data_IF_161565310284
#
_entry.id   IF_161565310284
#
_cell.length_a   1.000
_cell.length_b   1.000
_cell.length_c   1.000
_cell.angle_alpha   90.00
_cell.angle_beta   90.00
_cell.angle_gamma   90.00
#
_symmetry.space_group_name_H-M   'P 1'
#
loop_
_entity.id
_entity.type
_entity.pdbx_description
1 polymer ?
#
# COMPACT_ATOMS: atom_id res chain seq x y z
N UNK A 1 3.92 -17.68 15.89
CA UNK A 1 2.57 -17.01 15.38
C UNK A 1 1.98 -16.74 15.99
N UNK A 2 1.53 -17.16 17.92
CA UNK A 2 0.41 -16.31 18.01
C UNK A 2 0.66 -14.51 18.50
N UNK A 3 2.07 -14.32 19.15
CA UNK A 3 2.25 -12.84 19.41
C UNK A 3 2.27 -11.74 18.09
N UNK A 4 2.22 -12.12 16.90
CA UNK A 4 1.77 -11.08 15.64
C UNK A 4 0.07 -11.17 15.34
N UNK A 5 -0.44 -12.18 15.45
CA UNK A 5 -1.63 -12.18 15.78
C UNK A 5 -2.49 -11.09 16.30
N UNK A 6 -2.11 -10.88 17.65
CA UNK A 6 -2.49 -10.26 19.23
C UNK A 6 -2.27 -8.54 18.53
N UNK A 7 -0.90 -8.41 18.47
CA UNK A 7 -0.55 -7.47 18.04
C UNK A 7 -1.00 -6.70 16.93
N UNK A 8 -1.08 -7.35 15.91
CA UNK A 8 -1.88 -6.61 15.03
C UNK A 8 -3.54 -6.10 15.01
N UNK A 9 -4.23 -7.13 16.30
CA UNK A 9 -5.90 -6.92 16.68
C UNK A 9 -5.73 -5.66 17.68
N UNK A 10 -4.41 -5.26 18.35
CA UNK A 10 -4.55 -4.15 18.98
C UNK A 10 -4.76 -2.82 18.01
N UNK A 11 -3.70 -2.88 16.57
CA UNK A 11 -3.23 -2.05 15.86
C UNK A 11 -5.30 -1.70 15.27
N UNK A 12 -6.04 -2.92 14.95
CA UNK A 12 -7.14 -2.54 14.39
C UNK A 12 -8.47 -1.63 15.91
N UNK A 13 -7.72 -2.06 16.76
CA UNK A 13 -8.78 -1.56 17.93
C UNK A 13 -8.22 -0.35 18.25
N UNK A 14 -7.10 0.08 17.75
CA UNK A 14 -6.18 1.85 18.41
C UNK A 14 -6.97 2.53 17.01
N UNK A 15 -7.21 1.88 16.03
CA UNK A 15 -8.01 2.63 14.65
C UNK A 15 -9.67 2.70 14.86
N UNK A 16 -10.37 2.28 15.69
CA UNK A 16 -11.87 2.33 16.34
C UNK A 16 -12.57 1.23 15.87
N UNK A 17 -12.00 -0.07 15.69
CA UNK A 17 -12.51 -1.66 15.41
C UNK A 17 -12.37 -2.22 16.64
N UNK A 18 -13.79 -2.22 17.11
CA UNK A 18 -14.27 -2.92 18.86
C UNK A 18 -13.64 -4.65 18.44
N UNK A 19 -14.23 -4.92 17.12
CA UNK A 19 -14.15 -6.32 16.72
C UNK A 19 -13.94 -5.90 14.76
N UNK A 20 -12.58 -6.94 14.90
CA UNK A 20 -12.26 -7.65 13.42
C UNK A 20 -13.84 -7.31 12.76
N UNK A 21 -13.73 -7.18 11.62
CA UNK A 21 -14.63 -7.20 10.18
C UNK A 21 -14.41 -8.97 9.53
N UNK A 22 -15.44 -9.86 9.30
CA UNK A 22 -15.09 -10.96 8.75
C UNK A 22 -14.19 -10.98 7.65
N UNK A 23 -13.85 -9.84 6.78
CA UNK A 23 -12.73 -9.69 6.19
C UNK A 23 -11.31 -9.87 6.02
N UNK A 24 -11.16 -8.76 7.69
CA UNK A 24 -10.38 -8.73 8.29
C UNK A 24 -9.58 -9.97 8.82
N UNK A 25 -10.89 -10.80 9.58
CA UNK A 25 -10.34 -11.78 10.21
C UNK A 25 -9.96 -13.19 9.09
N UNK A 26 -10.25 -12.62 7.83
CA UNK A 26 -9.74 -13.70 6.69
C UNK A 26 -8.59 -13.49 6.35
N UNK A 27 -8.24 -12.34 5.90
CA UNK A 27 -7.10 -11.64 5.61
C UNK A 27 -6.02 -11.95 6.34
N UNK A 28 -6.02 -11.41 7.42
CA UNK A 28 -4.68 -11.50 8.66
C UNK A 28 -3.87 -13.08 8.71
N UNK A 29 -4.63 -14.05 8.82
CA UNK A 29 -3.79 -14.83 8.69
C UNK A 29 -2.97 -15.66 7.45
N UNK A 30 -3.38 -15.08 6.05
CA UNK A 30 -2.63 -15.04 5.18
C UNK A 30 -1.61 -14.30 4.58
N UNK A 31 -2.03 -12.77 5.00
CA UNK A 31 -1.28 -11.75 4.40
C UNK A 31 0.53 -11.73 5.59
N UNK A 32 -0.46 -12.57 6.85
CA UNK A 32 0.91 -13.04 7.76
C UNK A 32 2.21 -13.65 7.40
N UNK A 33 1.40 -14.43 6.67
CA UNK A 33 2.24 -15.75 5.43
C UNK A 33 3.09 -14.94 4.36
N UNK A 34 2.40 -13.68 3.96
CA UNK A 34 3.18 -12.88 3.06
C UNK A 34 2.57 -13.70 1.48
N UNK A 35 1.75 -14.65 1.64
CA UNK A 35 0.76 -15.13 0.22
C UNK A 35 0.25 -13.90 -0.31
N UNK A 36 0.32 -13.97 -1.58
CA UNK A 36 -0.52 -13.31 -2.37
C UNK A 36 -1.77 -13.65 -2.60
N UNK A 37 -2.73 -12.74 -2.64
CA UNK A 37 -3.87 -12.48 -1.73
C UNK A 37 -5.46 -11.53 -2.67
N UNK A 38 -6.04 -12.10 -3.22
CA UNK A 38 -7.28 -11.55 -3.24
C UNK A 38 -8.49 -10.89 -2.33
N UNK A 39 -8.86 -9.80 -2.29
CA UNK A 39 -9.56 -9.65 -0.98
C UNK A 39 -10.83 -9.05 -1.45
N UNK A 40 -11.81 -9.66 -1.56
CA UNK A 40 -13.07 -9.91 -1.98
C UNK A 40 -14.04 -9.63 -1.05
N UNK A 41 -14.76 -8.25 -0.95
CA UNK A 41 -15.94 -8.00 -0.03
C UNK A 41 -17.02 -6.77 -0.09
N UNK A 42 -18.11 -6.54 0.31
CA UNK A 42 -18.87 -5.10 0.16
C UNK A 42 -17.63 -4.03 0.27
N UNK A 43 -18.18 -2.76 -0.16
CA UNK A 43 -17.48 -1.82 0.21
C UNK A 43 -18.09 -0.94 1.34
N UNK A 44 -16.82 -0.56 2.57
CA UNK A 44 -17.05 -0.22 3.91
C UNK A 44 -17.02 -1.62 4.54
N UNK A 45 -16.78 -2.62 4.24
CA UNK A 45 -16.36 -3.80 5.18
C UNK A 45 -14.65 -3.71 5.69
N UNK A 46 -14.18 -2.72 5.27
CA UNK A 46 -12.45 -2.39 6.13
C UNK A 46 -11.89 -3.53 4.78
N UNK A 47 -12.08 -3.44 3.40
CA UNK A 47 -10.86 -4.15 2.54
C UNK A 47 -9.57 -3.87 2.55
N UNK A 48 -9.20 -2.13 3.02
CA UNK A 48 -7.96 -1.66 2.79
C UNK A 48 -7.58 -1.33 4.43
N UNK A 49 -8.15 -1.39 4.82
CA UNK A 49 -7.76 -1.83 6.66
C UNK A 49 -7.13 -3.13 6.65
N UNK A 50 -8.05 -4.41 6.07
CA UNK A 50 -7.61 -5.50 5.93
C UNK A 50 -6.42 -6.02 5.51
N UNK A 51 -5.82 -5.03 4.39
CA UNK A 51 -4.69 -5.07 3.73
C UNK A 51 -3.48 -4.01 4.34
N UNK A 52 -3.67 -3.03 4.54
CA UNK A 52 -2.37 -2.08 4.63
C UNK A 52 -2.00 -1.90 6.44
N UNK A 53 -3.15 -2.50 7.40
CA UNK A 53 -2.52 -2.58 8.34
C UNK A 53 -1.82 -3.65 9.29
N UNK A 54 -1.79 -5.18 8.40
CA UNK A 54 -0.71 -6.18 8.45
C UNK A 54 0.66 -5.48 7.60
N UNK A 55 0.27 -5.04 6.49
CA UNK A 55 1.35 -4.98 5.89
C UNK A 55 2.19 -3.52 6.34
N UNK A 56 1.74 -2.82 6.69
CA UNK A 56 2.46 -1.63 7.35
C UNK A 56 3.03 -1.95 9.12
N UNK A 57 2.34 -3.19 9.48
CA UNK A 57 3.19 -3.59 11.03
C UNK A 57 4.61 -4.42 10.79
N UNK A 58 4.01 -5.22 9.53
CA UNK A 58 5.37 -5.99 9.06
C UNK A 58 6.70 -5.11 8.99
N UNK A 59 5.87 -4.19 7.63
CA UNK A 59 7.18 -3.00 7.15
C UNK A 59 7.93 -2.45 8.44
N UNK A 60 7.28 -2.30 9.64
CA UNK A 60 7.75 -1.00 10.78
C UNK A 60 8.65 -2.10 11.69
N UNK A 61 8.58 -3.75 11.46
CA UNK A 61 9.69 -4.63 12.16
C UNK A 61 10.66 -5.20 11.28
N UNK A 62 11.09 -4.26 10.30
CA UNK A 62 12.09 -4.56 9.20
C UNK A 62 12.90 -3.09 8.82
N UNK A 63 14.39 -3.61 9.00
CA UNK A 63 15.53 -2.88 8.84
C UNK A 63 15.83 -2.01 7.67
N UNK A 64 14.99 -2.44 6.63
CA UNK A 64 15.39 -2.35 5.18
C UNK A 64 14.56 -0.62 4.99
N UNK A 65 16.02 -0.17 4.12
CA UNK A 65 15.39 1.11 3.81
C UNK A 65 15.09 1.41 1.96
N UNK A 66 14.48 2.38 1.80
CA UNK A 66 13.54 2.82 0.80
C UNK A 66 11.91 2.24 0.13
N UNK A 67 11.54 1.82 -0.72
CA UNK A 67 10.17 2.12 -1.05
C UNK A 67 10.10 0.23 -0.63
N UNK A 68 9.62 0.17 0.21
CA UNK A 68 9.14 -1.45 0.68
C UNK A 68 7.61 -1.74 0.25
N UNK A 69 6.75 -0.66 0.13
CA UNK A 69 5.33 -1.08 0.02
C UNK A 69 4.98 -0.08 -1.47
N UNK A 70 4.30 -0.53 -2.04
CA UNK A 70 3.55 0.77 -3.07
C UNK A 70 1.94 0.27 -2.52
N UNK A 71 0.64 1.00 -2.92
CA UNK A 71 -0.65 1.09 -3.07
C UNK A 71 -0.43 2.04 -4.25
N UNK A 72 -1.36 1.03 -5.25
CA UNK A 72 -1.58 1.78 -5.95
C UNK A 72 -3.30 1.64 -6.33
N UNK A 73 -3.72 2.69 -6.67
CA UNK A 73 -5.38 3.28 -7.25
C UNK A 73 -5.51 3.71 -8.21
N UNK A 74 -6.67 3.54 -8.80
CA UNK A 74 -6.78 4.80 -9.89
C UNK A 74 -7.24 6.10 -9.49
N UNK A 75 -7.15 7.13 -10.07
CA UNK A 75 -6.63 8.56 -9.40
C UNK A 75 -8.38 8.83 -9.28
N UNK A 76 -9.81 8.19 -9.30
CA UNK A 76 -11.06 8.53 -9.52
C UNK A 76 -10.94 7.79 -7.81
N UNK A 77 -10.37 6.90 -7.33
CA UNK A 77 -10.35 6.41 -5.90
C UNK A 77 -9.67 7.13 -4.63
N UNK A 78 -8.41 7.69 -5.66
CA UNK A 78 -7.70 8.85 -4.87
C UNK A 78 -8.93 9.94 -4.20
N UNK A 79 -9.55 8.94 -3.00
CA UNK A 79 -10.44 10.19 -2.23
C UNK A 79 -9.49 10.61 -0.93
N UNK A 80 -9.56 11.75 -0.69
CA UNK A 80 -8.69 12.74 0.17
C UNK A 80 -9.23 11.52 1.68
N UNK A 81 -10.00 10.93 2.04
CA UNK A 81 -10.33 10.54 3.05
C UNK A 81 -9.58 9.35 2.77
N UNK A 82 -10.06 7.97 1.97
CA UNK A 82 -8.65 6.83 2.15
C UNK A 82 -7.53 7.25 2.25
N UNK A 83 -6.68 8.35 1.66
CA UNK A 83 -5.93 9.14 1.47
C UNK A 83 -4.96 9.31 3.32
N UNK A 84 -5.90 9.72 3.21
CA UNK A 84 -6.16 10.48 5.24
C UNK A 84 -5.83 9.18 5.82
N UNK A 85 -6.60 8.49 6.04
CA UNK A 85 -6.59 7.10 6.72
C UNK A 85 -5.49 6.37 6.12
N UNK A 86 -4.63 6.21 5.01
CA UNK A 86 -3.52 5.41 5.33
C UNK A 86 -2.19 5.86 5.03
N UNK A 87 -2.15 7.05 5.31
CA UNK A 87 -1.27 8.11 5.94
C UNK A 87 -0.83 7.66 7.57
N UNK A 88 -2.54 7.77 8.25
CA UNK A 88 -2.56 8.03 9.23
C UNK A 88 -1.95 6.64 9.82
N UNK A 89 -2.03 5.88 8.91
CA UNK A 89 -1.96 4.18 9.99
C UNK A 89 -0.74 4.20 9.21
N UNK A 90 -0.34 4.47 8.74
CA UNK A 90 1.46 4.28 7.82
C UNK A 90 2.53 4.90 9.71
N UNK A 91 2.06 6.15 9.80
CA UNK A 91 2.00 7.27 10.41
C UNK A 91 2.51 6.57 12.21
N UNK A 92 1.23 5.52 12.33
CA UNK A 92 0.86 5.05 13.68
C UNK A 92 2.57 3.89 14.01
N UNK A 93 2.92 3.80 12.58
CA UNK A 93 3.82 2.61 12.51
C UNK A 93 5.13 3.58 12.31
N UNK A 94 5.42 4.63 12.38
CA UNK A 94 6.25 5.28 12.30
C UNK A 94 6.90 5.28 10.58
N UNK A 95 5.77 4.99 9.61
CA UNK A 95 6.53 4.78 7.99
C UNK A 95 5.90 6.14 7.92
N UNK A 96 7.11 6.65 6.69
CA UNK A 96 7.56 7.71 5.49
C UNK A 96 5.99 7.36 4.68
N UNK A 97 5.33 8.08 4.14
CA UNK A 97 4.47 8.05 3.10
C UNK A 97 4.33 8.91 2.02
N UNK A 98 4.89 8.59 1.03
CA UNK A 98 4.64 9.46 0.04
C UNK A 98 3.88 9.27 -0.99
N UNK A 99 2.68 10.64 -1.57
CA UNK A 99 1.18 10.02 -2.73
C UNK A 99 2.27 11.08 -3.91
N UNK A 100 2.11 9.93 -4.96
CA UNK A 100 2.63 10.61 -6.27
C UNK A 100 1.72 10.11 -7.28
N UNK A 101 1.29 10.85 -8.49
CA UNK A 101 -0.01 11.20 -9.10
C UNK A 101 0.72 12.21 -10.10
N UNK A 102 -0.19 11.96 -11.53
CA UNK A 102 0.75 12.60 -12.59
C UNK A 102 1.16 13.99 -12.74
N UNK A 103 1.36 14.83 -11.90
CA UNK A 103 1.77 16.31 -12.06
C UNK A 103 2.94 16.47 -10.85
N UNK A 104 3.64 15.34 -10.59
CA UNK A 104 4.33 15.75 -9.29
C UNK A 104 5.91 16.47 -10.16
N UNK A 105 5.67 17.79 -9.42
CA UNK A 105 7.35 18.22 -10.09
C UNK A 105 8.61 17.48 -9.78
N UNK A 106 9.54 18.33 -10.55
CA UNK A 106 10.84 17.83 -10.78
C UNK A 106 11.69 17.51 -9.53
N UNK A 107 11.63 18.30 -8.67
CA UNK A 107 11.73 18.62 -6.96
C UNK A 107 11.55 17.60 -6.45
N UNK A 108 10.08 17.09 -7.02
CA UNK A 108 9.43 15.82 -5.53
C UNK A 108 10.41 14.99 -5.86
N UNK A 109 10.74 14.75 -7.72
CA UNK A 109 11.18 13.18 -8.30
C UNK A 109 12.54 13.29 -7.87
N UNK A 110 13.32 14.07 -7.42
CA UNK A 110 14.62 14.39 -7.27
C UNK A 110 14.63 13.82 -5.33
N UNK A 111 13.94 14.62 -4.65
CA UNK A 111 13.71 14.18 -3.20
C UNK A 111 13.34 12.90 -3.20
N UNK A 112 12.81 11.97 -3.44
CA UNK A 112 12.50 10.81 -3.34
C UNK A 112 12.99 9.81 -3.54
N UNK A 113 14.66 10.20 -4.58
CA UNK A 113 15.77 9.56 -4.69
C UNK A 113 16.67 9.48 -3.66
N UNK A 114 16.86 11.31 -2.77
CA UNK A 114 17.46 11.38 -1.63
C UNK A 114 17.15 10.58 -0.22
N UNK A 115 15.64 10.96 -0.10
CA UNK A 115 15.03 10.98 0.68
C UNK A 115 14.14 9.39 0.38
N UNK A 116 13.30 8.01 0.24
CA UNK A 116 12.52 7.71 -0.41
C UNK A 116 11.91 7.52 0.98
N UNK A 117 10.35 7.25 0.27
CA UNK A 117 9.81 6.85 1.48
C UNK A 117 9.63 5.58 1.68
N UNK A 118 8.92 5.14 2.77
CA UNK A 118 8.65 3.41 2.89
C UNK A 118 7.24 3.12 2.28
N UNK A 119 6.41 3.63 1.76
CA UNK A 119 5.49 3.37 1.19
C UNK A 119 4.93 4.55 -0.15
N UNK A 120 4.77 4.37 -1.23
CA UNK A 120 4.64 5.10 -1.96
C UNK A 120 2.80 4.80 -2.89
N UNK A 121 1.95 5.69 -2.53
CA UNK A 121 1.06 5.22 -3.24
C UNK A 121 1.00 6.37 -4.45
N UNK A 122 0.40 5.74 -5.29
CA UNK A 122 0.36 6.15 -6.75
C UNK A 122 -0.41 5.89 -7.77
N UNK A 123 -0.75 5.98 -8.96
CA UNK A 123 -1.29 5.12 -9.85
C UNK A 123 -1.25 4.65 -10.70
N UNK A 124 -1.57 3.43 -11.51
CA UNK A 124 -0.79 2.54 -12.63
C UNK A 124 0.03 3.43 -13.53
N UNK A 125 -0.52 4.89 -13.89
CA UNK A 125 0.02 5.22 -14.95
C UNK A 125 1.38 6.00 -14.75
N UNK A 126 1.27 6.50 -13.28
CA UNK A 126 2.37 7.24 -12.73
C UNK A 126 3.30 5.81 -12.94
N UNK A 127 2.78 4.88 -12.15
CA UNK A 127 4.00 4.07 -11.90
C UNK A 127 4.93 3.57 -13.10
N UNK A 128 3.99 3.42 -14.18
CA UNK A 128 4.60 3.07 -15.22
C UNK A 128 5.83 3.87 -15.85
N UNK A 129 5.28 5.36 -15.25
CA UNK A 129 6.39 6.28 -15.77
C UNK A 129 7.70 5.76 -14.53
N UNK A 130 8.07 5.52 -13.28
CA UNK A 130 8.22 5.69 -11.91
C UNK A 130 9.42 4.33 -12.82
N UNK A 131 8.75 2.96 -13.43
CA UNK A 131 9.68 2.19 -13.61
C UNK A 131 10.70 2.37 -14.73
N UNK A 132 10.12 3.21 -15.89
CA UNK A 132 11.45 3.77 -17.12
C UNK A 132 12.40 4.75 -16.31
N UNK A 133 12.49 4.85 -14.88
CA UNK A 133 13.51 5.54 -13.96
C UNK A 133 14.83 4.53 -13.25
N UNK A 134 15.65 4.64 -14.02
CA UNK A 134 17.17 4.24 -12.56
C UNK A 134 16.90 4.22 -11.29
N UNK A 135 17.14 5.55 -11.57
CA UNK A 135 17.46 6.09 -10.18
C UNK A 135 16.11 5.86 -8.76
N UNK A 136 14.90 5.76 -9.66
CA UNK A 136 13.30 5.42 -8.68
C UNK A 136 13.70 3.72 -8.93
N UNK A 137 13.81 2.82 -9.86
CA UNK A 137 14.16 1.47 -9.52
C UNK A 137 15.17 1.16 -8.54
N UNK A 138 16.40 2.33 -8.24
CA UNK A 138 17.35 1.43 -6.94
C UNK A 138 16.63 1.66 -5.74
N UNK A 139 15.99 2.70 -5.40
CA UNK A 139 15.29 3.01 -4.30
C UNK A 139 14.11 2.10 -4.10
N UNK A 140 14.07 0.94 -5.39
CA UNK A 140 12.67 0.36 -4.97
C UNK A 140 13.07 -1.36 -5.01
N UNK A 141 14.09 -1.30 -5.02
CA UNK A 141 15.50 -2.90 -4.67
C UNK A 141 14.34 -3.87 -2.98
N UNK A 142 14.30 -2.69 -2.21
CA UNK A 142 14.12 -4.19 -0.95
C UNK A 142 11.99 -3.59 -1.20
N UNK A 143 11.23 -3.59 -2.77
CA UNK A 143 10.10 -3.75 -2.57
C UNK A 143 9.62 -5.03 -2.21
N UNK A 144 8.73 -5.17 -0.81
CA UNK A 144 8.16 -6.37 -0.66
C UNK A 144 6.87 -6.58 -0.83
N UNK A 145 6.05 -5.37 -0.85
CA UNK A 145 4.70 -5.00 -0.88
C UNK A 145 3.97 -4.53 -2.28
N UNK A 146 3.34 -4.81 -3.03
CA UNK A 146 2.14 -4.49 -4.37
C UNK A 146 0.92 -4.52 -3.60
N UNK A 147 0.22 -3.71 -3.31
CA UNK A 147 -1.00 -3.51 -3.00
C UNK A 147 -1.77 -2.85 -4.05
N UNK A 148 -3.07 -3.19 -4.93
CA UNK A 148 -3.60 -2.86 -5.77
C UNK A 148 -5.39 -2.96 -5.51
N UNK A 149 -5.67 -1.32 -5.42
CA UNK A 149 -6.89 -0.90 -5.04
C UNK A 149 -7.78 -1.07 -6.07
N UNK A 150 -9.38 -1.13 -6.21
CA UNK A 150 -10.03 -1.43 -7.00
C UNK A 150 -9.86 -2.27 -8.19
N UNK A 151 -9.32 -3.00 -7.80
CA UNK A 151 -8.76 -3.72 -9.41
C UNK A 151 -9.63 -4.40 -10.28
N UNK A 152 -11.31 -4.01 -9.97
CA UNK A 152 -12.35 -3.70 -11.19
C UNK A 152 -12.52 -2.63 -11.96
N UNK A 153 -11.92 -1.41 -11.74
CA UNK A 153 -11.60 -0.96 -12.57
C UNK A 153 -10.81 -0.74 -13.85
N UNK A 154 -9.59 -1.78 -13.34
CA UNK A 154 -8.72 -1.85 -13.67
C UNK A 154 -8.68 -2.76 -14.96
N UNK A 155 -9.42 -4.37 -14.39
CA UNK A 155 -9.69 -4.94 -15.22
C UNK A 155 -10.18 -4.90 -17.01
N UNK A 156 -11.14 -4.04 -17.08
CA UNK A 156 -11.87 -3.67 -17.70
C UNK A 156 -11.21 -2.71 -19.20
N UNK A 157 -9.83 -2.24 -18.99
CA UNK A 157 -9.04 -0.99 -20.10
C UNK A 157 -7.72 -1.10 -20.30
N UNK A 158 -7.27 0.03 -20.74
CA UNK A 158 -6.17 -0.04 -21.07
C UNK A 158 -5.18 0.32 -19.69
N UNK A 159 -5.05 0.90 -18.87
CA UNK A 159 -4.78 0.82 -17.87
C UNK A 159 -4.27 -0.73 -17.21
N UNK A 160 -5.26 -1.34 -16.93
CA UNK A 160 -4.65 -2.68 -16.37
C UNK A 160 -3.70 -3.62 -16.92
N UNK A 161 -3.86 -3.60 -18.49
CA UNK A 161 -3.15 -3.82 -19.35
C UNK A 161 -1.33 -3.15 -18.75
N UNK A 162 -1.39 -1.73 -19.17
CA UNK A 162 0.06 -1.17 -18.60
C UNK A 162 0.32 -1.56 -17.06
N UNK A 163 -0.71 -1.91 -16.17
CA UNK A 163 -0.41 -2.34 -14.81
C UNK A 163 0.17 -3.87 -14.47
N UNK A 164 -0.53 -4.44 -15.57
CA UNK A 164 0.01 -6.43 -15.89
C UNK A 164 1.42 -6.17 -16.48
N UNK A 165 2.04 -5.05 -17.32
CA UNK A 165 3.05 -5.63 -17.94
C UNK A 165 4.14 -4.85 -16.79
N UNK A 166 3.67 -4.25 -15.79
CA UNK A 166 4.28 -3.01 -14.89
C UNK A 166 4.48 -3.96 -13.57
N UNK A 167 3.90 -5.35 -13.70
CA UNK A 167 4.11 -6.32 -12.41
C UNK A 167 5.02 -7.34 -12.17
#
# INVERSE_FOLDING_TARGET
MQNVDLDIIDRFKRIGYDKLTPIQKKALPVLSRQINALLVSPTGSGKTESAVIPIFKMLASDNDSGIRAIYITPLRALNRDVLRRIIRYAELEGLKVEVRHGDTSASAKKKMTIDPPDVLITTPETLAIILTNERLLNVMKNLKWVVIDEVHELISNERGAHLALSL
#
